data_IF_877688852889
#
_entry.id   IF_877688852889
#
_cell.length_a   1.000
_cell.length_b   1.000
_cell.length_c   1.000
_cell.angle_alpha   90.00
_cell.angle_beta   90.00
_cell.angle_gamma   90.00
#
_symmetry.space_group_name_H-M   'P 1'
#
loop_
_entity.id
_entity.type
_entity.pdbx_description
1 polymer ?
#
# COMPACT_ATOMS: atom_id res chain seq x y z
N UNK A 1 -25.74 27.57 -12.70
CA UNK A 1 -24.38 28.54 -13.17
C UNK A 1 -23.91 29.04 -11.80
N UNK A 2 -24.97 29.42 -11.39
CA UNK A 2 -24.97 30.42 -9.72
C UNK A 2 -24.82 29.92 -8.95
N UNK A 3 -24.72 28.22 -8.78
CA UNK A 3 -24.25 28.00 -7.37
C UNK A 3 -22.59 27.24 -7.79
N UNK A 4 -22.31 27.11 -9.24
CA UNK A 4 -21.07 26.93 -9.46
C UNK A 4 -19.88 28.13 -9.21
N UNK A 5 -20.42 29.41 -9.22
CA UNK A 5 -20.19 30.96 -9.28
C UNK A 5 -19.68 30.27 -7.66
N UNK A 6 -20.66 29.94 -7.07
CA UNK A 6 -20.62 30.17 -5.55
C UNK A 6 -19.83 29.63 -5.07
N UNK A 7 -19.60 28.02 -5.50
CA UNK A 7 -18.62 27.67 -5.21
C UNK A 7 -17.31 27.76 -5.34
N UNK A 8 -16.77 28.21 -6.13
CA UNK A 8 -15.29 28.88 -6.81
C UNK A 8 -15.32 29.95 -5.62
N UNK A 9 -16.26 30.87 -5.57
CA UNK A 9 -16.71 31.83 -4.64
C UNK A 9 -15.76 31.81 -3.00
N UNK A 10 -16.64 30.56 -2.98
CA UNK A 10 -16.59 30.47 -1.17
C UNK A 10 -15.48 29.59 -1.13
N UNK A 11 -14.81 28.90 -1.75
CA UNK A 11 -13.48 27.94 -1.80
C UNK A 11 -12.52 29.37 -1.57
N UNK A 12 -12.52 30.75 -2.22
CA UNK A 12 -11.53 30.89 -1.90
C UNK A 12 -12.08 32.54 -0.64
N UNK A 13 -12.92 32.55 -0.18
CA UNK A 13 -13.63 33.19 1.11
C UNK A 13 -13.17 32.45 1.98
N UNK A 14 -13.50 30.96 2.44
CA UNK A 14 -13.35 29.96 3.24
C UNK A 14 -15.03 30.08 3.97
N UNK A 15 -16.20 30.55 3.34
CA UNK A 15 -17.40 30.88 4.07
C UNK A 15 -18.18 29.91 3.60
N UNK A 16 -18.04 28.48 4.27
CA UNK A 16 -18.98 26.83 3.89
C UNK A 16 -20.12 27.53 4.33
N UNK A 17 -20.76 27.89 5.40
CA UNK A 17 -22.28 28.05 6.15
C UNK A 17 -22.98 28.42 4.97
N UNK A 18 -22.43 29.73 4.58
CA UNK A 18 -23.32 30.34 3.31
C UNK A 18 -23.29 29.72 2.22
N UNK A 19 -22.89 28.60 1.87
CA UNK A 19 -22.68 27.71 0.40
C UNK A 19 -23.88 26.91 0.92
N UNK A 20 -23.61 26.12 2.49
CA UNK A 20 -24.56 25.07 2.48
C UNK A 20 -26.00 25.63 2.85
N UNK A 21 -25.86 26.87 3.07
CA UNK A 21 -27.64 27.28 3.57
C UNK A 21 -28.10 27.54 1.87
N UNK A 22 -27.44 28.24 0.62
CA UNK A 22 -27.64 27.82 -0.63
C UNK A 22 -28.27 26.69 -0.85
N UNK A 23 -27.15 25.27 -0.79
CA UNK A 23 -27.90 24.14 -1.23
C UNK A 23 -28.98 23.50 -0.36
N UNK A 24 -29.42 24.19 0.99
CA UNK A 24 -30.04 23.71 1.47
C UNK A 24 -31.62 24.20 1.25
N UNK A 25 -31.23 25.87 1.01
CA UNK A 25 -32.27 26.07 0.17
C UNK A 25 -32.96 25.61 -1.32
N UNK A 26 -32.14 24.76 -1.80
CA UNK A 26 -32.12 24.30 -3.18
C UNK A 26 -32.89 23.11 -2.93
N UNK A 27 -32.02 22.07 -2.02
CA UNK A 27 -33.17 20.97 -1.64
C UNK A 27 -33.94 20.46 -1.30
N UNK A 28 -34.59 22.02 -0.34
CA UNK A 28 -35.97 22.20 -0.09
C UNK A 28 -36.95 22.23 -1.09
N UNK A 29 -36.64 23.14 -2.08
CA UNK A 29 -37.27 22.94 -3.31
C UNK A 29 -37.40 21.79 -4.28
N UNK A 30 -36.05 21.30 -4.11
CA UNK A 30 -35.96 19.93 -4.80
C UNK A 30 -35.24 19.06 -4.34
N UNK A 31 -36.03 18.00 -3.72
CA UNK A 31 -35.09 17.37 -2.73
C UNK A 31 -34.03 16.13 -3.79
N UNK A 32 -34.38 16.06 -4.62
CA UNK A 32 -33.51 14.90 -5.25
C UNK A 32 -32.63 15.82 -6.54
N UNK A 33 -32.39 17.11 -6.12
CA UNK A 33 -31.41 17.26 -7.13
C UNK A 33 -30.03 17.51 -7.52
N UNK A 34 -29.18 16.54 -8.16
CA UNK A 34 -28.22 15.38 -8.54
C UNK A 34 -26.89 16.78 -8.05
N UNK A 35 -27.39 17.57 -8.59
CA UNK A 35 -26.24 19.24 -8.46
C UNK A 35 -26.14 19.50 -7.32
N UNK A 36 -27.44 19.90 -6.63
CA UNK A 36 -27.05 20.66 -5.31
C UNK A 36 -26.18 19.51 -3.99
N UNK A 37 -27.04 18.26 -4.23
CA UNK A 37 -26.40 17.50 -3.35
C UNK A 37 -24.85 16.73 -3.59
N UNK A 38 -23.90 17.00 -5.43
CA UNK A 38 -22.82 17.19 -5.05
C UNK A 38 -22.32 18.09 -4.57
N UNK A 39 -22.33 19.34 -4.86
CA UNK A 39 -22.37 20.49 -4.83
C UNK A 39 -22.01 20.37 -3.28
N UNK A 40 -23.08 20.40 -2.44
CA UNK A 40 -22.87 20.22 -1.33
C UNK A 40 -21.92 18.89 -0.51
N UNK A 41 -21.74 17.90 -0.67
CA UNK A 41 -21.01 16.89 -0.52
C UNK A 41 -19.65 17.35 -1.04
N UNK A 42 -19.46 17.80 -1.93
CA UNK A 42 -18.10 18.72 -2.06
C UNK A 42 -17.70 19.45 -1.42
N UNK A 43 -18.61 20.33 -1.08
CA UNK A 43 -18.59 21.61 0.45
C UNK A 43 -17.90 20.76 1.68
N UNK A 44 -18.47 19.63 2.16
CA UNK A 44 -18.09 19.23 2.95
C UNK A 44 -16.94 18.65 3.24
N UNK A 45 -16.79 18.05 1.90
CA UNK A 45 -15.87 17.62 2.05
C UNK A 45 -14.51 18.28 1.90
N UNK A 46 -14.29 19.55 1.38
CA UNK A 46 -13.40 20.63 1.36
C UNK A 46 -13.30 21.40 2.87
N UNK A 47 -14.15 21.48 3.51
CA UNK A 47 -14.69 21.69 4.81
C UNK A 47 -13.57 20.60 5.73
N UNK A 48 -13.59 19.58 5.30
CA UNK A 48 -13.62 18.14 6.33
C UNK A 48 -12.01 18.39 6.03
N UNK A 49 -11.50 18.31 5.16
CA UNK A 49 -9.84 18.73 4.39
C UNK A 49 -9.45 19.99 4.90
N UNK A 50 -9.37 20.73 5.41
CA UNK A 50 -9.45 21.95 6.19
C UNK A 50 -9.09 21.79 7.80
N UNK A 51 -10.37 21.40 8.24
CA UNK A 51 -10.68 21.05 9.79
C UNK A 51 -10.69 19.85 10.14
N UNK A 52 -9.70 18.83 9.46
CA UNK A 52 -9.44 17.49 9.96
C UNK A 52 -10.67 16.65 10.55
N UNK A 53 -12.26 17.27 10.07
CA UNK A 53 -12.99 17.07 10.89
C UNK A 53 -13.67 15.46 10.34
N UNK A 54 -13.93 14.20 10.97
CA UNK A 54 -14.33 12.97 10.51
C UNK A 54 -16.20 13.19 10.29
N UNK A 55 -16.69 14.23 10.92
CA UNK A 55 -18.68 14.46 10.36
C UNK A 55 -18.40 15.03 9.40
N UNK A 56 -17.66 16.03 9.07
CA UNK A 56 -17.83 16.68 7.32
C UNK A 56 -17.27 15.42 6.61
N UNK A 57 -16.26 14.34 6.45
CA UNK A 57 -15.93 13.54 5.55
C UNK A 57 -17.55 12.14 5.35
N UNK A 58 -18.09 12.54 6.47
CA UNK A 58 -19.11 11.87 6.55
C UNK A 58 -20.40 12.20 5.89
N UNK A 59 -20.87 13.38 5.75
CA UNK A 59 -21.87 13.90 5.65
C UNK A 59 -21.45 14.16 3.70
N UNK A 60 -20.03 14.42 3.26
CA UNK A 60 -19.63 14.32 2.20
C UNK A 60 -20.09 12.85 1.35
N UNK A 61 -19.61 11.54 1.98
CA UNK A 61 -20.37 10.82 1.51
C UNK A 61 -21.56 10.20 1.54
N UNK A 62 -22.67 10.45 2.37
CA UNK A 62 -24.32 10.53 2.17
C UNK A 62 -24.50 11.55 0.71
N UNK A 63 -24.07 12.96 0.95
CA UNK A 63 -24.25 13.73 -0.40
C UNK A 63 -23.66 13.00 -1.51
N UNK A 64 -22.88 12.28 -1.76
CA UNK A 64 -22.42 11.74 -2.92
C UNK A 64 -23.28 10.47 -3.07
N UNK A 65 -23.62 9.58 -2.12
CA UNK A 65 -23.93 8.52 -1.73
C UNK A 65 -25.86 9.12 -2.49
N UNK A 66 -26.55 10.37 -2.64
CA UNK A 66 -27.93 10.81 -2.78
C UNK A 66 -27.87 11.05 -4.25
N UNK A 67 -26.40 11.65 -5.03
CA UNK A 67 -26.09 11.35 -6.18
C UNK A 67 -26.44 10.35 -7.43
N UNK A 68 -25.91 9.31 -6.27
CA UNK A 68 -25.60 8.13 -7.06
C UNK A 68 -27.14 7.04 -7.26
N UNK A 69 -27.93 7.17 -6.43
CA UNK A 69 -29.19 7.05 -5.92
C UNK A 69 -30.33 7.72 -6.56
N UNK A 70 -30.05 8.46 -7.26
CA UNK A 70 -30.85 9.32 -8.39
C UNK A 70 -30.83 8.81 -9.62
N UNK A 71 -31.21 7.95 -10.49
CA UNK A 71 -31.40 7.49 -11.82
C UNK A 71 -31.00 8.96 -13.34
N UNK A 72 -32.04 10.15 -12.63
CA UNK A 72 -31.36 10.75 -13.74
C UNK A 72 -30.41 11.90 -13.32
N UNK A 73 -29.18 11.47 -12.20
CA UNK A 73 -28.07 11.64 -12.38
C UNK A 73 -27.45 12.11 -13.72
N UNK A 74 -27.21 13.21 -14.53
CA UNK A 74 -26.53 13.03 -15.64
C UNK A 74 -24.89 12.39 -15.51
N UNK A 75 -24.18 11.45 -16.62
CA UNK A 75 -23.55 10.70 -16.19
C UNK A 75 -21.74 11.03 -15.90
N UNK A 76 -21.72 12.21 -16.67
CA UNK A 76 -20.36 12.62 -15.99
C UNK A 76 -20.82 13.16 -14.76
N UNK A 77 -21.77 13.93 -14.37
CA UNK A 77 -21.72 14.05 -12.50
C UNK A 77 -21.85 12.88 -11.87
N UNK A 78 -22.79 11.53 -11.96
CA UNK A 78 -22.00 10.36 -11.65
C UNK A 78 -21.16 9.77 -11.59
N UNK A 79 -20.20 9.93 -12.65
CA UNK A 79 -18.83 9.83 -12.71
C UNK A 79 -17.84 10.67 -11.06
N UNK A 80 -18.10 11.97 -11.01
CA UNK A 80 -17.65 12.82 -10.40
C UNK A 80 -18.00 12.04 -8.99
N UNK A 81 -19.02 12.12 -8.83
CA UNK A 81 -19.69 11.63 -7.63
C UNK A 81 -19.07 10.62 -7.09
N UNK A 82 -18.99 9.50 -7.65
CA UNK A 82 -18.36 8.30 -7.95
C UNK A 82 -17.01 7.96 -7.50
N UNK A 83 -16.16 8.77 -7.94
CA UNK A 83 -14.67 9.56 -7.74
C UNK A 83 -14.64 9.55 -6.59
N UNK A 84 -15.48 10.34 -6.01
CA UNK A 84 -14.61 11.14 -4.88
C UNK A 84 -15.59 10.40 -3.57
N UNK A 85 -16.50 9.52 -3.97
CA UNK A 85 -16.95 8.91 -2.83
C UNK A 85 -15.84 7.55 -2.80
N UNK A 86 -15.20 6.96 -3.89
CA UNK A 86 -14.43 5.82 -4.05
C UNK A 86 -13.18 6.36 -2.95
N UNK A 87 -12.90 7.92 -3.51
CA UNK A 87 -11.60 8.52 -2.95
C UNK A 87 -11.90 8.41 -1.15
N UNK A 88 -12.87 8.94 -0.67
CA UNK A 88 -13.09 9.27 0.69
C UNK A 88 -13.38 7.54 0.93
N UNK A 89 -14.25 6.64 0.58
CA UNK A 89 -14.41 5.51 1.20
C UNK A 89 -12.88 4.65 1.08
N UNK A 90 -12.07 5.13 0.37
CA UNK A 90 -10.56 4.28 0.43
C UNK A 90 -9.81 4.85 1.17
N UNK A 91 -9.85 6.42 1.88
CA UNK A 91 -8.93 6.57 2.72
C UNK A 91 -9.13 6.41 4.19
N UNK A 92 -10.41 6.23 4.31
CA UNK A 92 -11.05 5.45 5.54
C UNK A 92 -10.93 3.76 5.90
N UNK A 93 -10.47 3.15 4.77
CA UNK A 93 -10.25 1.68 4.24
C UNK A 93 -11.86 1.09 4.40
N UNK A 94 -12.69 1.79 3.89
CA UNK A 94 -13.97 1.51 3.91
C UNK A 94 -13.88 0.95 2.19
N UNK A 95 -13.03 -0.24 2.21
CA UNK A 95 -13.58 -1.03 1.16
C UNK A 95 -14.81 -1.32 0.55
N UNK A 96 -15.81 -1.88 1.81
CA UNK A 96 -17.16 -2.43 1.03
C UNK A 96 -17.80 -1.14 0.53
N UNK A 97 -17.96 0.03 1.27
CA UNK A 97 -18.62 1.09 -0.02
C UNK A 97 -17.85 1.25 -1.14
N UNK A 98 -16.65 1.24 -1.09
CA UNK A 98 -16.14 1.20 -2.61
C UNK A 98 -16.70 -0.17 -3.58
N UNK A 99 -16.39 -1.21 -2.79
CA UNK A 99 -17.33 -2.49 -3.60
C UNK A 99 -18.72 -1.83 -4.45
N UNK A 100 -19.53 -1.42 -3.00
CA UNK A 100 -20.32 -1.08 -3.74
C UNK A 100 -20.80 -0.11 -4.99
N UNK A 101 -20.13 1.26 -4.82
CA UNK A 101 -19.74 2.36 -5.50
C UNK A 101 -19.30 1.40 -7.18
N UNK A 102 -18.16 1.06 -6.96
CA UNK A 102 -18.02 0.43 -8.40
C UNK A 102 -18.82 -0.60 -9.06
N UNK A 103 -19.60 -1.41 -8.47
CA UNK A 103 -20.63 -1.94 -8.84
C UNK A 103 -21.84 -1.13 -9.37
N UNK A 104 -22.07 0.28 -9.20
CA UNK A 104 -23.15 1.03 -9.41
C UNK A 104 -22.42 1.51 -10.85
N UNK A 105 -21.22 2.31 -11.04
CA UNK A 105 -20.58 2.56 -12.37
C UNK A 105 -20.53 0.90 -13.37
N UNK A 106 -20.42 0.02 -13.11
CA UNK A 106 -20.70 -0.96 -13.95
C UNK A 106 -22.38 -1.29 -14.57
N UNK A 107 -22.69 -1.29 -13.41
CA UNK A 107 -24.59 -1.47 -13.78
C UNK A 107 -24.64 0.14 -14.58
N UNK A 108 -24.08 0.99 -14.43
CA UNK A 108 -24.92 2.34 -15.65
C UNK A 108 -23.87 2.13 -16.50
N UNK A 109 -22.31 1.89 -16.79
CA UNK A 109 -21.62 1.81 -17.76
C UNK A 109 -21.07 0.32 -18.06
N UNK A 110 -21.85 -0.76 -18.41
CA UNK A 110 -21.43 -2.19 -18.83
C UNK A 110 -20.38 -2.12 -19.84
N UNK A 111 -20.39 -0.99 -20.81
CA UNK A 111 -19.26 -1.17 -21.52
C UNK A 111 -18.18 -0.91 -21.30
N UNK A 112 -17.84 -0.62 -19.82
CA UNK A 112 -16.05 0.16 -19.42
C UNK A 112 -16.14 -0.78 -18.60
N UNK A 113 -15.09 -1.82 -18.86
CA UNK A 113 -14.30 -2.88 -18.46
C UNK A 113 -13.31 -2.54 -17.36
N UNK A 114 -13.13 -0.98 -17.05
CA UNK A 114 -12.36 -0.42 -15.92
C UNK A 114 -13.23 -0.94 -15.09
N UNK A 115 -14.31 -0.22 -14.38
CA UNK A 115 -14.98 -0.61 -13.59
C UNK A 115 -15.08 -1.98 -12.67
N UNK A 116 -15.14 -2.95 -13.55
CA UNK A 116 -15.33 -4.49 -13.40
C UNK A 116 -13.69 -4.61 -12.78
N UNK A 117 -12.45 -4.44 -13.43
CA UNK A 117 -11.43 -4.52 -12.96
C UNK A 117 -11.22 -4.21 -11.47
N UNK A 118 -11.73 -2.26 -11.47
CA UNK A 118 -11.74 -1.71 -9.77
C UNK A 118 -12.29 -2.88 -8.70
N UNK A 119 -13.59 -3.15 -9.17
CA UNK A 119 -14.89 -4.38 -8.64
C UNK A 119 -13.59 -5.69 -8.00
N UNK A 120 -12.69 -6.24 -8.83
CA UNK A 120 -11.67 -7.18 -8.91
C UNK A 120 -10.50 -6.36 -7.77
N UNK A 121 -9.75 -5.35 -7.91
CA UNK A 121 -8.98 -4.69 -7.24
C UNK A 121 -9.23 -4.60 -5.98
N UNK A 122 -10.78 -4.02 -5.34
CA UNK A 122 -11.10 -3.70 -4.35
C UNK A 122 -11.33 -4.83 -3.82
N UNK A 123 -11.74 -6.02 -4.18
CA UNK A 123 -11.45 -7.63 -3.68
C UNK A 123 -10.68 -7.79 -3.57
N UNK A 124 -9.21 -7.65 -3.89
CA UNK A 124 -7.72 -7.62 -3.26
C UNK A 124 -7.24 -7.01 -2.16
N UNK A 125 -7.75 -6.21 -2.28
CA UNK A 125 -7.77 -5.08 -1.16
C UNK A 125 -8.65 -5.34 0.07
N UNK A 126 -9.74 -6.06 -0.32
CA UNK A 126 -10.39 -6.88 0.89
C UNK A 126 -9.96 -8.13 1.58
N UNK A 127 -8.83 -8.78 0.45
CA UNK A 127 -7.89 -10.18 0.81
C UNK A 127 -9.76 -11.45 0.08
N UNK A 128 -9.97 -11.30 -0.45
CA UNK A 128 -11.12 -11.79 -1.14
C UNK A 128 -10.67 -12.41 -2.52
N UNK A 129 -9.55 -13.17 -2.47
CA UNK A 129 -8.72 -13.40 -3.78
C UNK A 129 -9.74 -14.35 -4.28
N UNK A 130 -10.43 -15.33 -3.63
CA UNK A 130 -11.13 -16.12 -4.78
C UNK A 130 -12.27 -15.41 -5.87
N UNK A 131 -12.89 -14.12 -5.09
CA UNK A 131 -13.84 -13.34 -5.48
C UNK A 131 -13.09 -12.40 -6.91
N UNK A 132 -12.07 -11.83 -6.51
CA UNK A 132 -11.63 -10.99 -7.49
C UNK A 132 -11.02 -12.12 -8.60
N UNK A 133 -10.49 -13.64 -8.69
CA UNK A 133 -10.32 -14.26 -9.53
C UNK A 133 -11.59 -14.39 -10.39
N UNK A 134 -12.80 -14.61 -9.99
CA UNK A 134 -13.85 -14.84 -10.20
C UNK A 134 -14.62 -13.45 -11.51
N UNK A 135 -14.00 -12.13 -10.79
CA UNK A 135 -14.38 -11.39 -12.01
C UNK A 135 -13.07 -10.96 -12.93
N UNK A 136 -11.64 -11.48 -12.82
CA UNK A 136 -11.28 -11.12 -13.41
C UNK A 136 -11.03 -12.29 -14.75
N UNK A 137 -11.96 -13.40 -14.16
CA UNK A 137 -11.73 -14.28 -15.47
C UNK A 137 -12.64 -14.29 -16.44
N UNK A 138 -13.98 -14.35 -15.87
CA UNK A 138 -15.07 -13.51 -16.52
C UNK A 138 -14.96 -12.03 -17.57
N UNK A 139 -13.39 -11.33 -17.36
CA UNK A 139 -13.09 -10.38 -18.14
C UNK A 139 -12.30 -10.74 -19.42
N UNK A 140 -11.56 -11.89 -18.51
CA UNK A 140 -11.07 -12.79 -19.55
C UNK A 140 -11.36 -13.23 -20.95
N UNK A 141 -12.49 -13.74 -20.17
CA UNK A 141 -13.48 -14.91 -21.29
C UNK A 141 -14.09 -13.87 -22.53
N UNK A 142 -14.43 -12.21 -22.10
CA UNK A 142 -14.86 -11.32 -22.77
C UNK A 142 -14.22 -11.35 -23.46
N UNK A 143 -12.52 -10.49 -23.00
CA UNK A 143 -11.73 -9.96 -23.67
C UNK A 143 -10.24 -10.62 -23.55
N UNK A 144 -10.13 -11.99 -24.39
CA UNK A 144 -9.07 -12.52 -23.90
C UNK A 144 -7.91 -11.70 -24.17
N UNK A 145 -7.56 -10.14 -24.28
CA UNK A 145 -6.33 -9.56 -24.61
C UNK A 145 -6.40 -8.37 -23.62
N UNK A 146 -7.39 -8.04 -22.26
CA UNK A 146 -7.56 -7.53 -21.29
C UNK A 146 -6.43 -7.51 -20.94
N UNK A 147 -5.24 -6.50 -21.17
CA UNK A 147 -3.99 -6.55 -20.62
C UNK A 147 -3.86 -6.59 -19.02
N UNK A 148 -4.44 -5.74 -18.25
CA UNK A 148 -4.85 -5.39 -16.77
C UNK A 148 -5.45 -6.86 -15.99
N UNK A 149 -6.38 -7.27 -16.85
CA UNK A 149 -7.23 -8.59 -16.35
C UNK A 149 -6.18 -9.65 -16.05
N UNK A 150 -5.35 -9.98 -17.27
CA UNK A 150 -4.42 -11.13 -17.35
C UNK A 150 -3.57 -10.40 -16.03
N UNK A 151 -3.34 -9.79 -16.02
CA UNK A 151 -2.06 -8.45 -15.07
C UNK A 151 -2.10 -9.55 -13.80
N UNK A 152 -3.04 -8.99 -13.48
CA UNK A 152 -4.11 -9.14 -12.26
C UNK A 152 -4.67 -10.62 -11.78
N UNK A 153 -4.80 -11.69 -12.57
CA UNK A 153 -5.35 -13.11 -12.84
C UNK A 153 -4.38 -14.00 -12.44
N UNK A 154 -2.90 -13.54 -13.22
CA UNK A 154 -1.81 -14.01 -13.00
C UNK A 154 -0.92 -13.61 -11.38
N UNK A 155 -1.52 -12.15 -11.04
CA UNK A 155 -0.63 -11.96 -9.55
C UNK A 155 -1.62 -13.12 -8.60
N UNK A 156 -3.14 -13.47 -9.07
CA UNK A 156 -3.95 -14.18 -7.58
C UNK A 156 -3.58 -15.19 -8.03
N UNK A 157 -2.85 -15.92 -9.11
CA UNK A 157 -2.28 -17.62 -9.07
C UNK A 157 -1.14 -17.54 -8.69
N UNK A 158 -0.26 -16.59 -8.47
CA UNK A 158 0.85 -16.44 -8.03
C UNK A 158 0.65 -16.09 -6.43
N UNK A 159 -0.07 -15.52 -5.93
CA UNK A 159 -0.37 -15.42 -4.20
C UNK A 159 -1.27 -16.13 -3.50
N UNK A 160 -2.21 -17.11 -4.26
CA UNK A 160 -3.10 -17.26 -3.82
C UNK A 160 -3.39 -18.82 -3.90
N UNK A 161 -2.83 -19.48 -5.35
CA UNK A 161 -2.41 -20.76 -5.79
C UNK A 161 -0.96 -21.20 -5.79
N UNK A 162 -0.16 -20.61 -5.10
CA UNK A 162 1.18 -20.82 -4.95
C UNK A 162 1.99 -21.31 -6.56
N UNK A 163 0.86 -21.13 -7.87
CA UNK A 163 0.87 -21.34 -9.19
C UNK A 163 1.78 -20.62 -10.01
N UNK A 164 3.46 -20.27 -9.73
CA UNK A 164 3.99 -19.06 -9.54
C UNK A 164 4.55 -19.21 -11.28
N UNK A 165 5.03 -20.14 -11.84
CA UNK A 165 4.83 -20.04 -13.36
C UNK A 165 3.94 -20.05 -14.32
N UNK A 166 2.37 -20.27 -14.34
CA UNK A 166 1.30 -19.30 -14.61
C UNK A 166 1.03 -18.15 -14.64
N UNK A 167 1.29 -18.02 -12.88
CA UNK A 167 1.27 -16.52 -12.56
C UNK A 167 2.26 -16.02 -13.72
N UNK A 168 3.57 -16.30 -13.84
CA UNK A 168 4.43 -14.89 -14.38
C UNK A 168 4.02 -15.21 -15.49
N UNK A 169 3.43 -16.60 -16.36
CA UNK A 169 2.85 -16.35 -17.76
C UNK A 169 1.77 -15.21 -18.36
N UNK A 170 1.01 -15.43 -16.75
CA UNK A 170 -0.27 -14.69 -17.74
C UNK A 170 -0.09 -13.11 -17.11
N UNK A 171 1.06 -12.62 -16.32
CA UNK A 171 1.32 -11.31 -16.13
C UNK A 171 2.45 -11.02 -17.52
N UNK A 172 3.27 -11.88 -17.69
CA UNK A 172 3.92 -11.64 -19.20
C UNK A 172 3.08 -11.24 -20.06
N UNK A 173 1.74 -11.82 -20.61
CA UNK A 173 1.22 -12.03 -21.30
C UNK A 173 0.06 -10.52 -21.37
N UNK A 174 0.01 -10.17 -20.40
CA UNK A 174 -0.45 -8.96 -20.05
C UNK A 174 0.12 -7.81 -19.81
N UNK A 175 1.41 -7.85 -20.05
CA UNK A 175 2.50 -6.39 -20.33
C UNK A 175 2.77 -6.60 -21.78
N UNK A 176 2.85 -7.46 -22.28
CA UNK A 176 2.97 -7.71 -23.64
C UNK A 176 1.49 -7.54 -24.61
N UNK A 177 0.52 -7.98 -24.05
CA UNK A 177 -0.60 -6.73 -25.08
C UNK A 177 -1.16 -5.43 -24.72
N UNK A 178 -0.78 -5.02 -23.40
CA UNK A 178 -1.33 -3.66 -22.70
C UNK A 178 -0.69 -2.72 -23.51
N UNK A 179 0.48 -2.89 -24.13
CA UNK A 179 1.28 -1.79 -24.64
C UNK A 179 1.28 -0.82 -24.36
N UNK A 180 1.37 0.81 -24.62
CA UNK A 180 1.66 1.99 -24.06
C UNK A 180 0.78 2.20 -22.98
N UNK A 181 -0.40 1.61 -22.67
CA UNK A 181 -1.28 1.70 -21.74
C UNK A 181 -0.62 1.16 -20.06
N UNK A 182 0.10 -0.15 -20.34
CA UNK A 182 0.87 -0.38 -19.14
C UNK A 182 2.60 -0.10 -19.41
N UNK A 183 3.05 0.42 -20.42
CA UNK A 183 4.21 0.96 -20.53
C UNK A 183 4.65 2.39 -20.90
N UNK A 184 3.91 3.04 -20.98
CA UNK A 184 4.13 4.64 -20.82
C UNK A 184 3.85 5.37 -19.70
N UNK A 185 4.75 5.72 -19.56
CA UNK A 185 4.98 7.06 -18.81
C UNK A 185 3.73 7.78 -18.82
N UNK A 186 3.66 8.44 -20.03
CA UNK A 186 2.71 9.75 -20.14
C UNK A 186 1.05 9.47 -20.00
N UNK A 187 0.86 8.41 -20.07
CA UNK A 187 -0.53 7.68 -19.99
C UNK A 187 -0.80 7.17 -18.89
N UNK A 188 -0.11 6.82 -17.94
CA UNK A 188 0.25 6.71 -16.53
C UNK A 188 -0.37 7.88 -15.56
N UNK A 189 -0.21 9.20 -15.88
CA UNK A 189 -0.15 10.34 -15.65
C UNK A 189 -1.55 11.29 -15.92
N UNK A 190 -2.04 10.70 -17.40
CA UNK A 190 -3.64 11.74 -18.07
C UNK A 190 -5.07 11.62 -17.32
N UNK A 191 -4.62 10.02 -16.80
CA UNK A 191 -6.16 9.82 -16.35
C UNK A 191 -6.29 10.77 -14.66
N UNK A 192 -7.88 11.62 -14.42
CA UNK A 192 -7.76 12.71 -13.34
C UNK A 192 -8.21 11.70 -12.24
N UNK A 193 -7.51 10.53 -12.47
CA UNK A 193 -8.14 9.54 -11.06
C UNK A 193 -6.52 9.24 -10.59
N UNK A 194 -5.67 10.25 -10.38
CA UNK A 194 -4.05 10.16 -10.48
C UNK A 194 -3.60 9.33 -9.41
N UNK A 195 -4.84 8.60 -7.93
CA UNK A 195 -3.78 8.12 -6.76
C UNK A 195 -3.98 6.50 -6.88
N UNK A 196 -4.98 5.89 -7.62
CA UNK A 196 -5.40 4.61 -7.90
C UNK A 196 -4.40 3.98 -9.62
N UNK A 197 -4.43 4.50 -10.28
CA UNK A 197 -3.42 4.39 -11.16
C UNK A 197 -1.90 3.99 -10.98
N UNK A 198 -1.43 4.83 -10.38
CA UNK A 198 -0.02 4.44 -9.58
C UNK A 198 -0.02 3.07 -8.95
N UNK A 199 -0.49 3.02 -7.83
CA UNK A 199 -0.54 2.04 -7.45
C UNK A 199 -0.51 0.97 -7.83
N UNK A 200 -2.04 0.41 -8.79
CA UNK A 200 -2.45 -0.35 -9.85
C UNK A 200 -1.02 -1.17 -10.17
N UNK A 201 -0.30 -0.25 -11.25
CA UNK A 201 1.05 -1.15 -12.08
C UNK A 201 2.06 -1.03 -11.06
N UNK A 202 2.17 -0.40 -10.12
CA UNK A 202 3.35 -0.54 -9.13
C UNK A 202 3.40 -2.52 -8.77
N UNK A 203 2.11 -2.09 -8.18
CA UNK A 203 1.70 -3.69 -7.39
C UNK A 203 2.30 -4.77 -8.70
N UNK A 204 1.78 -4.72 -9.78
CA UNK A 204 2.30 -5.98 -11.01
C UNK A 204 3.53 -5.57 -11.31
N UNK A 205 4.08 -4.37 -11.33
CA UNK A 205 5.36 -4.69 -11.94
C UNK A 205 6.33 -5.42 -10.92
N UNK A 206 5.89 -4.75 -9.72
CA UNK A 206 6.84 -5.93 -8.26
C UNK A 206 6.40 -7.04 -8.41
N UNK A 207 5.35 -7.53 -8.51
CA UNK A 207 4.96 -9.04 -8.13
C UNK A 207 5.31 -9.90 -9.24
N UNK A 208 5.67 -9.52 -11.11
CA UNK A 208 6.26 -9.89 -11.97
C UNK A 208 7.79 -10.28 -11.76
N UNK A 209 8.31 -9.63 -11.62
CA UNK A 209 9.33 -9.43 -11.20
C UNK A 209 10.03 -10.24 -9.91
N UNK A 210 9.24 -10.64 -9.04
CA UNK A 210 9.48 -10.83 -7.76
C UNK A 210 9.11 -12.57 -8.41
N UNK A 211 8.16 -12.96 -9.05
CA UNK A 211 7.59 -13.97 -10.04
C UNK A 211 8.63 -14.66 -10.34
N UNK A 212 9.78 -13.68 -10.98
CA UNK A 212 10.83 -14.09 -12.02
C UNK A 212 11.81 -14.48 -10.78
N UNK A 213 11.66 -13.80 -9.92
CA UNK A 213 13.50 -14.41 -9.02
C UNK A 213 12.76 -15.78 -7.98
N UNK A 214 11.39 -15.99 -8.12
CA UNK A 214 11.11 -17.43 -8.08
C UNK A 214 11.63 -18.07 -8.46
N UNK A 215 11.09 -18.29 -9.89
CA UNK A 215 11.26 -18.80 -10.85
C UNK A 215 13.00 -19.12 -11.50
N UNK A 216 13.98 -18.46 -10.57
CA UNK A 216 15.12 -18.60 -11.06
C UNK A 216 15.74 -17.37 -12.20
N UNK A 217 14.95 -16.81 -12.50
CA UNK A 217 15.28 -16.03 -13.69
C UNK A 217 15.41 -14.77 -13.92
N UNK A 218 16.76 -14.05 -12.41
CA UNK A 218 17.03 -13.12 -12.39
C UNK A 218 17.31 -11.44 -13.58
N UNK A 219 17.65 -12.27 -14.34
CA UNK A 219 18.05 -10.92 -15.15
C UNK A 219 16.92 -10.33 -15.83
N UNK A 220 15.65 -11.18 -16.47
CA UNK A 220 14.45 -10.99 -16.64
C UNK A 220 13.87 -10.07 -15.91
N UNK A 221 13.52 -10.43 -14.38
CA UNK A 221 13.29 -10.15 -13.11
C UNK A 221 13.90 -8.80 -13.23
N UNK A 222 14.96 -8.71 -13.04
CA UNK A 222 15.86 -7.01 -13.31
C UNK A 222 15.62 -6.30 -14.74
N UNK A 223 15.13 -6.82 -15.64
CA UNK A 223 14.84 -5.93 -16.68
C UNK A 223 13.05 -5.49 -16.20
N UNK A 224 12.63 -6.27 -16.05
CA UNK A 224 11.63 -5.72 -15.38
C UNK A 224 11.44 -4.78 -14.53
N UNK A 225 12.11 -4.55 -13.36
CA UNK A 225 12.31 -3.57 -12.51
C UNK A 225 12.68 -2.36 -13.07
N UNK A 226 13.78 -2.49 -13.89
CA UNK A 226 14.68 -1.41 -14.73
C UNK A 226 13.01 -0.41 -15.26
N UNK A 227 12.40 -1.03 -16.43
CA UNK A 227 11.29 -0.60 -17.08
C UNK A 227 10.59 -0.18 -16.32
N UNK A 228 10.29 -0.67 -15.23
CA UNK A 228 9.32 -0.18 -14.11
C UNK A 228 9.79 1.26 -13.42
N UNK A 229 11.16 1.65 -13.19
CA UNK A 229 11.86 2.96 -12.72
C UNK A 229 11.63 3.49 -13.71
N UNK A 230 12.36 3.18 -14.98
CA UNK A 230 12.18 4.10 -16.06
C UNK A 230 10.30 4.89 -16.03
N UNK A 231 9.14 4.40 -15.84
CA UNK A 231 8.01 4.66 -15.51
C UNK A 231 7.80 4.99 -14.22
N UNK A 232 8.55 5.56 -13.77
CA UNK A 232 8.44 6.06 -12.04
C UNK A 232 7.40 5.47 -11.49
N UNK A 233 7.68 4.24 -11.35
CA UNK A 233 6.99 3.29 -10.64
C UNK A 233 7.46 3.32 -8.98
N UNK A 234 8.87 2.92 -9.71
CA UNK A 234 10.15 2.19 -8.65
C UNK A 234 11.08 3.38 -8.81
N UNK A 235 11.64 3.48 -7.51
CA UNK A 235 12.75 4.77 -7.32
C UNK A 235 14.09 4.23 -8.56
N UNK A 236 14.37 3.00 -8.45
CA UNK A 236 15.80 2.30 -9.05
C UNK A 236 15.10 0.66 -8.95
N UNK A 237 16.21 -0.11 -9.68
CA UNK A 237 15.56 -1.29 -9.99
C UNK A 237 15.75 -2.25 -8.71
N UNK A 238 16.62 -1.45 -7.97
CA UNK A 238 17.09 -1.83 -6.64
C UNK A 238 16.15 -1.35 -6.08
N UNK A 239 15.21 -0.23 -5.44
CA UNK A 239 14.96 0.48 -4.37
C UNK A 239 13.33 0.35 -5.14
N UNK A 240 12.50 -0.38 -4.48
CA UNK A 240 11.29 -0.83 -5.47
C UNK A 240 10.26 -0.65 -3.76
N UNK A 241 10.32 0.23 -2.94
CA UNK A 241 9.50 0.49 -2.25
C UNK A 241 8.28 1.67 -2.06
N UNK A 242 7.00 0.92 -2.04
CA UNK A 242 5.61 2.13 -2.39
C UNK A 242 6.13 3.43 -2.06
N UNK A 243 6.12 3.60 -0.46
CA UNK A 243 5.77 4.19 0.17
C UNK A 243 6.85 5.73 0.82
N UNK A 244 7.39 6.21 -0.02
CA UNK A 244 8.64 7.24 -0.11
C UNK A 244 8.29 8.25 0.44
N UNK A 245 9.40 8.95 0.78
CA UNK A 245 9.54 10.13 1.03
C UNK A 245 10.39 10.80 0.05
N UNK A 246 10.56 11.57 -0.44
CA UNK A 246 11.26 12.67 -1.70
C UNK A 246 11.86 13.38 -0.89
N UNK A 247 13.48 12.95 -2.22
CA UNK A 247 14.73 13.85 -1.59
C UNK A 247 15.41 12.89 -0.35
N UNK A 248 15.29 11.79 -0.08
CA UNK A 248 16.02 10.99 0.70
C UNK A 248 16.92 10.34 0.10
N UNK A 249 18.13 10.11 0.50
CA UNK A 249 19.29 9.58 -0.54
C UNK A 249 18.77 7.97 -0.46
N UNK A 250 19.24 7.36 -1.11
CA UNK A 250 18.76 6.13 -1.63
C UNK A 250 20.21 5.67 -1.53
N UNK A 251 20.84 4.72 -0.56
CA UNK A 251 22.05 3.48 -0.62
C UNK A 251 21.53 2.56 -0.48
N UNK A 252 22.21 1.37 -0.68
CA UNK A 252 21.80 -0.08 -0.06
C UNK A 252 22.69 -0.35 1.05
N UNK A 253 23.70 0.16 1.19
CA UNK A 253 24.69 0.24 2.33
C UNK A 253 25.04 1.51 3.12
N UNK A 254 25.05 1.42 4.30
CA UNK A 254 25.39 2.69 5.07
C UNK A 254 26.59 2.85 6.13
N UNK A 255 27.40 2.92 6.24
CA UNK A 255 28.22 3.75 7.04
C UNK A 255 27.89 4.01 8.33
N UNK A 256 28.64 3.59 9.71
CA UNK A 256 27.50 4.24 10.67
C UNK A 256 28.10 5.83 10.46
N UNK A 257 28.88 6.62 10.55
CA UNK A 257 29.31 7.84 10.56
C UNK A 257 28.02 8.51 9.17
N UNK A 258 27.56 7.85 8.37
CA UNK A 258 27.06 8.44 7.18
C UNK A 258 25.24 8.29 8.05
N UNK A 259 24.90 7.56 8.73
CA UNK A 259 23.53 7.57 9.56
C UNK A 259 23.61 8.71 10.10
N UNK A 260 24.66 9.45 10.77
CA UNK A 260 24.54 10.20 11.84
C UNK A 260 24.36 10.10 13.29
N UNK A 261 24.07 8.52 13.60
CA UNK A 261 23.87 7.58 15.03
C UNK A 261 25.40 7.03 15.15
N UNK A 262 26.72 7.14 14.54
CA UNK A 262 27.84 6.68 15.31
C UNK A 262 27.85 5.79 16.15
N UNK A 263 27.58 6.84 17.63
CA UNK A 263 27.90 7.47 18.50
C UNK A 263 27.20 6.41 19.16
N UNK A 264 25.76 6.72 18.74
CA UNK A 264 24.69 5.92 19.61
C UNK A 264 24.27 3.93 19.38
N UNK A 265 25.21 3.98 18.38
CA UNK A 265 25.35 2.30 17.22
C UNK A 265 26.53 1.98 18.13
N UNK A 266 27.20 2.66 18.15
CA UNK A 266 28.63 2.03 19.17
C UNK A 266 28.64 1.67 20.67
N UNK A 267 27.52 2.58 21.18
CA UNK A 267 26.91 2.28 22.66
C UNK A 267 26.14 1.07 22.67
N UNK A 268 25.00 0.64 21.72
CA UNK A 268 24.78 -0.41 21.85
C UNK A 268 25.25 -2.10 21.76
N UNK A 269 26.21 -1.67 20.61
CA UNK A 269 27.26 -2.47 20.09
C UNK A 269 28.32 -3.04 20.96
N UNK A 270 28.81 -2.11 22.07
CA UNK A 270 29.95 -2.46 23.17
C UNK A 270 29.05 -3.13 24.34
N UNK A 271 28.07 -3.90 24.12
CA UNK A 271 27.22 -4.12 24.92
C UNK A 271 26.72 -5.37 24.55
N UNK A 272 27.35 -5.88 23.09
CA UNK A 272 26.67 -7.00 22.77
C UNK A 272 26.32 -8.56 23.20
N UNK A 273 27.43 -8.24 24.19
CA UNK A 273 28.17 -9.49 24.64
C UNK A 273 26.48 -10.14 25.19
N UNK A 274 26.10 -9.02 26.42
CA UNK A 274 24.83 -9.08 27.49
C UNK A 274 24.07 -9.61 26.37
N UNK A 275 23.61 -8.22 24.84
CA UNK A 275 22.53 -8.97 24.54
C UNK A 275 22.40 -10.13 23.39
N UNK A 276 23.03 -10.74 23.58
CA UNK A 276 23.88 -12.08 23.08
C UNK A 276 23.55 -12.95 23.83
N UNK A 277 23.77 -12.97 25.20
CA UNK A 277 23.51 -14.18 26.19
C UNK A 277 21.72 -13.95 26.45
N UNK A 278 21.47 -13.04 26.32
CA UNK A 278 19.93 -13.47 26.84
C UNK A 278 19.06 -13.12 25.67
N UNK A 279 19.53 -13.08 24.12
CA UNK A 279 18.93 -13.95 23.31
C UNK A 279 18.87 -15.48 23.31
N UNK A 280 20.05 -15.75 23.44
CA UNK A 280 20.42 -16.94 23.58
C UNK A 280 19.47 -17.61 24.61
N UNK A 281 19.23 -17.18 25.51
CA UNK A 281 18.45 -17.98 26.61
C UNK A 281 17.00 -17.85 26.63
N UNK A 282 16.50 -16.44 25.76
CA UNK A 282 15.79 -16.34 25.37
C UNK A 282 14.61 -17.45 24.28
N UNK A 283 15.78 -17.60 23.34
CA UNK A 283 15.53 -18.56 22.00
C UNK A 283 15.23 -19.85 22.78
N UNK A 284 15.63 -20.54 23.43
CA UNK A 284 15.72 -21.60 24.09
C UNK A 284 14.49 -21.90 25.38
N UNK A 285 14.39 -20.88 26.11
CA UNK A 285 13.57 -20.90 27.11
C UNK A 285 12.60 -20.34 26.67
N UNK A 286 11.84 -19.65 26.08
CA UNK A 286 10.63 -19.24 25.40
C UNK A 286 10.20 -19.32 24.08
N UNK A 287 10.48 -20.48 23.57
CA UNK A 287 9.97 -20.36 22.12
C UNK A 287 8.74 -19.78 21.26
N UNK A 288 8.08 -19.93 22.02
CA UNK A 288 5.97 -19.58 21.72
C UNK A 288 6.32 -18.22 21.96
N UNK A 289 7.31 -16.82 22.10
CA UNK A 289 7.61 -16.04 22.20
C UNK A 289 8.04 -15.31 21.04
N UNK A 290 8.93 -16.07 20.03
CA UNK A 290 9.23 -16.01 18.77
C UNK A 290 8.41 -16.36 18.21
N UNK A 291 7.71 -15.25 17.04
CA UNK A 291 7.22 -15.34 16.17
C UNK A 291 7.33 -15.62 14.26
N UNK A 292 7.12 -16.45 13.68
CA UNK A 292 7.43 -16.83 12.26
C UNK A 292 7.17 -14.90 11.47
N UNK A 293 8.72 -14.79 10.63
CA UNK A 293 8.91 -13.67 9.73
C UNK A 293 8.49 -14.30 8.75
N UNK A 294 7.53 -13.27 7.94
CA UNK A 294 7.33 -14.07 6.29
C UNK A 294 7.45 -15.33 5.69
N UNK A 295 6.58 -15.85 5.88
CA UNK A 295 6.85 -17.23 5.60
C UNK A 295 6.90 -18.09 3.78
N UNK A 296 6.30 -17.20 3.60
CA UNK A 296 6.29 -16.86 1.86
C UNK A 296 7.45 -16.54 1.20
N UNK A 297 8.55 -16.32 1.74
CA UNK A 297 9.82 -15.79 1.66
C UNK A 297 11.07 -16.26 1.93
N UNK A 298 10.65 -17.51 2.65
CA UNK A 298 11.56 -18.36 3.53
C UNK A 298 11.28 -19.58 2.87
N UNK A 299 12.80 -19.93 2.44
CA UNK A 299 13.26 -21.27 1.86
C UNK A 299 13.90 -22.24 2.82
N UNK A 300 13.72 -23.22 2.62
CA UNK A 300 14.36 -24.07 2.98
C UNK A 300 14.93 -24.14 4.70
N UNK A 301 13.80 -23.32 5.30
CA UNK A 301 13.97 -23.21 6.83
C UNK A 301 13.18 -22.21 7.01
N UNK A 302 13.28 -21.80 8.58
CA UNK A 302 12.35 -20.81 9.53
C UNK A 302 13.33 -19.37 9.92
N UNK A 303 12.47 -18.22 9.48
CA UNK A 303 12.94 -17.23 9.89
C UNK A 303 12.12 -17.00 10.96
N UNK A 304 12.20 -16.00 12.14
CA UNK A 304 11.59 -16.12 13.33
C UNK A 304 12.38 -14.60 13.93
N UNK A 305 11.06 -13.93 14.79
CA UNK A 305 11.49 -12.96 15.30
C UNK A 305 10.58 -12.81 16.74
N UNK A 306 11.60 -12.19 18.16
CA UNK A 306 11.53 -12.34 18.89
C UNK A 306 11.45 -10.43 19.40
N UNK A 307 9.76 -9.74 19.22
CA UNK A 307 9.53 -8.44 19.54
C UNK A 307 9.91 -7.85 20.79
N UNK A 308 10.62 -6.82 20.96
CA UNK A 308 10.92 -5.86 22.17
C UNK A 308 10.28 -4.70 21.78
N UNK A 309 10.24 -4.01 20.34
CA UNK A 309 9.72 -2.55 20.46
C UNK A 309 8.82 -3.37 19.14
N UNK A 310 7.74 -2.74 19.22
CA UNK A 310 6.38 -2.97 18.27
C UNK A 310 5.46 -1.48 18.27
N UNK A 311 5.39 -0.99 17.11
CA UNK A 311 4.60 -0.12 17.14
C UNK A 311 4.66 0.90 18.15
N UNK A 312 5.60 1.31 18.18
CA UNK A 312 6.41 2.45 19.29
C UNK A 312 6.66 1.89 20.51
N UNK A 313 6.16 0.97 20.85
CA UNK A 313 5.99 0.90 22.49
C UNK A 313 6.83 -0.79 22.32
N UNK A 314 7.29 -0.68 24.05
CA UNK A 314 8.16 -1.56 24.50
C UNK A 314 7.31 -2.67 24.99
N UNK A 315 7.40 -4.34 24.61
CA UNK A 315 6.47 -5.22 24.82
C UNK A 315 6.84 -5.51 26.70
N UNK A 316 6.36 -5.39 27.51
CA UNK A 316 6.50 -5.48 28.36
C UNK A 316 6.86 -6.98 28.79
N UNK A 317 5.97 -8.27 28.51
CA UNK A 317 6.26 -9.53 28.59
C UNK A 317 7.48 -10.01 27.77
N UNK A 318 7.79 -9.39 26.60
CA UNK A 318 9.42 -10.04 26.35
C UNK A 318 10.48 -9.23 26.89
N UNK A 319 10.32 -8.20 27.27
CA UNK A 319 11.45 -7.09 28.18
C UNK A 319 11.75 -7.98 29.43
N UNK A 320 10.59 -8.01 30.38
CA UNK A 320 10.87 -9.05 31.35
C UNK A 320 12.00 -10.38 31.29
N UNK A 321 11.93 -10.84 29.89
CA UNK A 321 12.51 -12.07 29.35
C UNK A 321 14.10 -11.78 29.10
N UNK A 322 13.99 -10.19 28.53
CA UNK A 322 15.30 -9.92 28.13
C UNK A 322 15.55 -8.65 28.67
N UNK A 323 15.49 -8.32 30.14
CA UNK A 323 15.30 -6.89 30.90
C UNK A 323 16.91 -6.01 30.84
N UNK A 324 18.20 -6.67 30.29
CA UNK A 324 19.47 -5.56 29.47
C UNK A 324 19.01 -5.46 28.49
N UNK A 325 18.50 -6.16 27.34
CA UNK A 325 18.77 -5.74 26.28
C UNK A 325 17.55 -4.57 25.87
N UNK A 326 16.14 -4.85 26.67
CA UNK A 326 15.73 -3.91 26.99
C UNK A 326 16.40 -2.53 27.20
N UNK A 327 16.78 -2.58 28.79
CA UNK A 327 17.49 -1.20 29.14
C UNK A 327 18.23 -0.66 28.27
N UNK A 328 19.04 -1.16 27.25
CA UNK A 328 19.66 -1.09 26.20
C UNK A 328 19.20 -0.01 25.30
N UNK A 329 18.03 -0.57 25.08
CA UNK A 329 17.79 -0.46 23.43
C UNK A 329 16.67 0.67 24.02
N UNK A 330 15.78 1.02 25.25
CA UNK A 330 15.65 2.23 25.76
C UNK A 330 16.45 3.13 25.77
N UNK A 331 17.24 3.06 26.50
CA UNK A 331 18.81 4.24 26.33
C UNK A 331 18.99 4.74 25.22
N UNK A 332 19.32 3.89 24.04
CA UNK A 332 19.38 3.91 22.65
C UNK A 332 17.91 4.72 22.40
N UNK A 333 16.78 4.39 22.42
CA UNK A 333 15.62 5.54 21.95
C UNK A 333 15.53 6.77 22.57
N UNK A 334 16.18 6.99 24.15
CA UNK A 334 15.72 7.98 24.44
C UNK A 334 17.41 8.69 24.62
N UNK A 335 18.64 8.49 24.18
CA UNK A 335 19.49 9.33 23.92
C UNK A 335 19.65 9.91 22.40
N UNK A 336 18.93 8.52 21.39
CA UNK A 336 19.00 9.24 19.89
C UNK A 336 17.43 10.17 19.72
N UNK A 337 17.49 10.65 18.78
CA UNK A 337 16.50 11.00 18.11
C UNK A 337 16.02 9.38 17.02
N UNK A 338 16.66 8.80 17.04
CA UNK A 338 16.34 7.25 16.15
C UNK A 338 15.06 6.30 16.05
N UNK A 339 14.48 5.94 15.97
CA UNK A 339 13.54 4.90 16.16
C UNK A 339 11.90 5.89 16.30
N UNK A 340 10.78 5.11 15.23
CA UNK A 340 9.70 5.05 16.35
C UNK A 340 9.01 3.64 15.69
N UNK A 341 9.27 2.66 15.77
CA UNK A 341 8.31 1.41 15.32
C UNK A 341 9.14 0.32 15.69
N UNK A 342 10.02 0.08 15.32
CA UNK A 342 10.52 -1.38 15.60
C UNK A 342 11.60 -2.10 15.75
N UNK A 343 11.90 -2.90 17.09
CA UNK A 343 13.50 -3.54 17.31
C UNK A 343 13.27 -4.56 17.92
N UNK A 344 13.83 -6.10 17.76
CA UNK A 344 13.54 -7.06 17.49
C UNK A 344 14.75 -8.05 17.90
N UNK A 345 15.21 -8.75 18.26
CA UNK A 345 15.94 -10.10 17.80
C UNK A 345 15.44 -11.19 16.76
N UNK A 346 16.22 -11.63 15.75
CA UNK A 346 16.00 -11.67 14.55
C UNK A 346 16.68 -13.64 14.62
N UNK A 347 16.03 -14.17 14.34
CA UNK A 347 17.31 -15.60 13.82
C UNK A 347 16.66 -16.45 12.68
N UNK A 348 17.70 -16.84 11.99
CA UNK A 348 17.70 -17.47 10.69
C UNK A 348 18.28 -19.05 11.05
N UNK A 349 17.30 -19.69 10.90
CA UNK A 349 17.95 -21.30 10.95
C UNK A 349 18.92 -22.03 9.60
N UNK A 350 20.10 -22.53 10.16
CA UNK A 350 20.72 -23.46 9.36
C UNK A 350 20.22 -23.45 8.22
N UNK A 351 20.78 -23.09 6.84
CA UNK A 351 20.10 -23.64 5.06
C UNK A 351 19.07 -22.54 4.69
N UNK A 352 18.30 -22.08 5.83
CA UNK A 352 17.49 -20.79 5.56
C UNK A 352 17.92 -20.05 4.53
N UNK A 353 17.23 -19.60 3.42
CA UNK A 353 17.53 -18.90 2.39
C UNK A 353 15.93 -17.88 2.48
N UNK A 354 16.48 -16.78 2.55
CA UNK A 354 15.18 -15.35 2.25
C UNK A 354 15.54 -14.87 1.14
N UNK A 355 14.52 -14.82 0.24
CA UNK A 355 14.31 -14.46 -1.60
C UNK A 355 14.62 -12.99 -0.99
N UNK A 356 15.08 -12.84 -2.77
CA UNK A 356 15.18 -11.05 -2.58
C UNK A 356 13.77 -10.87 -2.58
N UNK A 357 13.68 -9.54 -2.08
CA UNK A 357 12.44 -8.50 -1.53
C UNK A 357 12.76 -7.26 -1.01
N UNK A 358 11.71 -5.82 -1.03
CA UNK A 358 12.21 -4.64 -0.49
C UNK A 358 11.00 -4.04 0.93
N UNK A 359 11.76 -3.61 1.63
CA UNK A 359 11.18 -2.85 2.54
C UNK A 359 9.71 -1.98 2.13
N UNK A 360 8.61 -1.81 2.44
CA UNK A 360 7.63 -1.19 2.11
C UNK A 360 8.00 0.53 1.76
N UNK A 361 9.03 0.71 2.54
CA UNK A 361 9.29 2.20 2.61
C UNK A 361 10.81 2.86 2.76
N UNK A 362 11.05 3.87 2.22
CA UNK A 362 12.96 4.46 1.99
C UNK A 362 12.63 5.45 3.32
N UNK A 363 11.52 5.68 4.03
CA UNK A 363 12.32 6.32 5.46
C UNK A 363 12.62 6.12 6.38
N UNK A 364 13.19 4.30 6.60
CA UNK A 364 13.89 3.92 7.36
C UNK A 364 15.06 3.28 6.74
N UNK A 365 16.02 3.24 8.08
CA UNK A 365 17.21 2.33 7.85
C UNK A 365 17.12 1.41 8.84
N UNK A 366 17.61 0.22 8.17
CA UNK A 366 17.11 -1.26 9.48
C UNK A 366 19.60 -1.40 9.55
N UNK A 367 19.56 -1.36 10.96
CA UNK A 367 20.62 -1.62 11.49
C UNK A 367 20.74 -3.32 11.83
N UNK A 368 21.57 -4.02 11.63
CA UNK A 368 21.65 -5.02 12.13
C UNK A 368 23.36 -5.37 13.45
N UNK A 369 23.10 -5.92 14.22
CA UNK A 369 23.78 -6.47 15.10
C UNK A 369 23.85 -7.76 15.02
N UNK A 370 25.43 -8.41 14.43
CA UNK A 370 25.15 -9.63 14.17
C UNK A 370 25.50 -10.29 15.74
N UNK A 371 25.25 -10.85 16.55
CA UNK A 371 24.78 -11.40 18.10
C UNK A 371 25.69 -13.31 17.74
N UNK A 372 25.01 -14.22 17.18
CA UNK A 372 25.71 -15.29 16.56
C UNK A 372 25.28 -15.69 15.59
N UNK A 373 26.63 -15.70 14.75
CA UNK A 373 27.08 -15.54 13.24
C UNK A 373 27.60 -16.26 12.50
N UNK A 374 27.31 -18.16 12.16
CA UNK A 374 28.17 -18.58 11.62
C UNK A 374 29.18 -18.04 10.33
N UNK A 375 30.09 -18.72 10.03
CA UNK A 375 31.04 -17.90 8.79
C UNK A 375 30.35 -18.34 6.88
N UNK A 376 29.52 -18.89 7.01
CA UNK A 376 28.87 -18.89 5.89
C UNK A 376 27.50 -18.06 5.77
N UNK A 377 27.07 -17.19 6.94
CA UNK A 377 25.91 -16.50 6.62
C UNK A 377 26.72 -15.17 5.90
N UNK A 378 25.41 -14.54 4.67
CA UNK A 378 25.49 -13.91 4.09
C UNK A 378 24.26 -12.80 3.87
N UNK A 379 24.44 -11.53 3.63
CA UNK A 379 23.83 -10.83 3.50
C UNK A 379 23.96 -9.82 1.99
N UNK A 380 22.86 -9.85 1.12
CA UNK A 380 23.21 -8.65 0.20
C UNK A 380 22.04 -7.93 -0.50
#
# INVERSE_FOLDING_TARGET
MIAWITMKWSRIMHNYDEAFAIFDSILRARPDSPRAHFGKGRGYQLRGELTSNDIDFAHAIQEYEQVLDNEETPSALFRQAASRLIELASFRGDFYRCLLTHRSLVDRFPEEVDHQIDVALTFIKMKRLEDAKKVLHNIIENDPNNAVALAYYGYILKVAEDNTEQGVAYMKKGLRLGGGEITDANRLHSNSNQHNSKEKYFRFYYHLGQGLMMLGRPNEAYSVFEHAATLGLFLSAQQRSMYNVEGLTGRAWWSSEQTGYAKYLKAVERQWVSIRAEAARVYQSAPNSWKEENPTITVDGRWTAFPLLENGHFNSENCELAPQTCSILKEFRESSNASRSEMRFSALSSGAQILPHCGPTNSRLQAHLGLIVPSEARIR
#
